data_IF_324590344072
#
_entry.id   IF_324590344072
#
_cell.length_a   1.000
_cell.length_b   1.000
_cell.length_c   1.000
_cell.angle_alpha   90.00
_cell.angle_beta   90.00
_cell.angle_gamma   90.00
#
_symmetry.space_group_name_H-M   'P 1'
#
loop_
_entity.id
_entity.type
_entity.pdbx_description
1 polymer ?
#
# COMPACT_ATOMS: atom_id res chain seq x y z
N UNK A 1 -19.01 17.20 -1.08
CA UNK A 1 -19.95 17.78 -2.06
C UNK A 1 -18.28 19.19 -2.34
N UNK A 2 -18.26 18.77 -3.91
CA UNK A 2 -17.17 19.10 -4.64
C UNK A 2 -17.64 20.59 -4.74
N UNK A 3 -17.21 21.66 -4.23
CA UNK A 3 -16.93 22.99 -4.60
C UNK A 3 -17.55 23.42 -6.20
N UNK A 4 -18.45 24.41 -6.41
CA UNK A 4 -18.37 24.88 -7.54
C UNK A 4 -17.56 25.06 -8.44
N UNK A 5 -16.48 26.11 -7.76
CA UNK A 5 -15.49 26.32 -8.41
C UNK A 5 -14.49 25.11 -8.92
N UNK A 6 -14.19 24.64 -8.23
CA UNK A 6 -13.76 22.96 -8.38
C UNK A 6 -14.17 22.58 -10.19
N UNK A 7 -15.39 22.55 -9.94
CA UNK A 7 -16.21 21.82 -11.41
C UNK A 7 -15.66 22.62 -12.50
N UNK A 8 -16.19 23.98 -12.77
CA UNK A 8 -15.63 24.91 -13.22
C UNK A 8 -14.24 24.77 -13.46
N UNK A 9 -13.92 24.67 -12.54
CA UNK A 9 -12.10 24.17 -13.45
C UNK A 9 -11.48 23.20 -13.63
N UNK A 10 -12.08 22.14 -13.64
CA UNK A 10 -12.19 20.93 -14.57
C UNK A 10 -12.79 21.24 -16.31
N UNK A 11 -13.95 22.10 -15.85
CA UNK A 11 -14.35 22.11 -17.12
C UNK A 11 -13.79 22.57 -18.24
N UNK A 12 -12.97 23.66 -17.86
CA UNK A 12 -11.26 24.56 -18.49
C UNK A 12 -10.40 24.11 -19.02
N UNK A 13 -10.16 22.64 -18.62
CA UNK A 13 -9.41 21.86 -19.26
C UNK A 13 -9.58 20.50 -20.86
N UNK A 14 -8.86 20.89 -21.31
CA UNK A 14 -9.36 19.98 -22.69
C UNK A 14 -8.15 18.55 -22.75
N UNK A 15 -9.18 18.02 -23.05
CA UNK A 15 -9.09 16.47 -22.91
C UNK A 15 -7.92 16.00 -23.90
N UNK A 16 -7.85 16.89 -25.10
CA UNK A 16 -6.76 16.12 -26.42
C UNK A 16 -5.20 16.71 -25.44
N UNK A 17 -5.43 17.69 -25.12
CA UNK A 17 -3.86 18.56 -24.56
C UNK A 17 -3.44 17.69 -23.21
N UNK A 18 -4.81 17.19 -22.49
CA UNK A 18 -4.49 16.46 -20.97
C UNK A 18 -3.74 15.03 -21.72
N UNK A 19 -4.23 14.20 -22.98
CA UNK A 19 -3.26 13.57 -23.10
C UNK A 19 -2.63 13.27 -23.87
N UNK A 20 -2.03 14.34 -25.04
CA UNK A 20 -0.90 14.68 -25.15
C UNK A 20 0.16 14.84 -24.04
N UNK A 21 -0.17 15.55 -23.17
CA UNK A 21 1.15 15.84 -21.82
C UNK A 21 1.41 14.41 -21.34
N UNK A 22 0.32 13.59 -21.25
CA UNK A 22 0.27 12.50 -20.46
C UNK A 22 1.14 11.47 -21.83
N UNK A 23 1.06 10.90 -22.67
CA UNK A 23 1.65 10.75 -23.67
C UNK A 23 3.14 10.91 -23.63
N UNK A 24 3.64 12.53 -24.06
CA UNK A 24 4.92 13.27 -24.05
C UNK A 24 5.39 12.67 -22.28
N UNK A 25 4.80 12.76 -21.68
CA UNK A 25 5.41 11.81 -20.44
C UNK A 25 5.57 10.70 -20.08
N UNK A 26 4.85 9.65 -21.09
CA UNK A 26 5.22 8.84 -21.30
C UNK A 26 6.22 8.20 -22.15
N UNK A 27 6.74 8.82 -23.02
CA UNK A 27 7.79 8.99 -24.04
C UNK A 27 8.93 8.89 -22.82
N UNK A 28 9.03 9.72 -22.16
CA UNK A 28 10.71 10.34 -21.45
C UNK A 28 11.39 9.20 -20.96
N UNK A 29 12.60 9.00 -21.09
CA UNK A 29 13.48 8.50 -20.83
C UNK A 29 13.76 8.26 -19.41
N UNK A 30 13.13 8.03 -18.43
CA UNK A 30 13.17 8.36 -16.44
C UNK A 30 14.46 7.95 -16.37
N UNK A 31 15.25 6.74 -17.19
CA UNK A 31 16.28 6.15 -16.29
C UNK A 31 18.00 7.35 -16.57
N UNK A 32 17.41 8.25 -17.46
CA UNK A 32 18.31 9.53 -17.71
C UNK A 32 18.46 10.75 -17.30
N UNK A 33 16.99 10.87 -16.37
CA UNK A 33 16.28 12.39 -15.77
C UNK A 33 17.36 12.29 -14.37
N UNK A 34 17.25 13.41 -13.84
CA UNK A 34 17.10 14.20 -13.02
C UNK A 34 16.21 14.28 -12.05
N UNK A 35 15.83 14.15 -10.80
CA UNK A 35 14.58 13.63 -9.79
C UNK A 35 13.89 15.15 -10.22
N UNK A 36 14.85 16.63 -10.69
CA UNK A 36 14.33 17.76 -10.41
C UNK A 36 13.24 17.33 -12.13
N UNK A 37 13.81 17.40 -13.35
CA UNK A 37 13.23 16.97 -14.65
C UNK A 37 11.94 16.00 -14.51
N UNK A 38 11.76 15.07 -13.54
CA UNK A 38 10.69 14.32 -13.61
C UNK A 38 10.07 14.79 -12.47
N UNK A 39 9.82 15.40 -11.35
CA UNK A 39 9.19 16.11 -11.19
C UNK A 39 8.23 17.34 -12.19
N UNK A 40 9.36 18.34 -12.55
CA UNK A 40 8.66 19.50 -13.69
C UNK A 40 7.65 18.25 -14.44
N UNK A 41 7.97 17.78 -14.99
CA UNK A 41 7.00 16.45 -16.23
C UNK A 41 5.82 15.84 -15.28
N UNK A 42 6.25 15.71 -14.22
CA UNK A 42 4.88 14.90 -13.62
C UNK A 42 4.32 16.46 -12.67
N UNK A 43 4.71 17.72 -12.57
CA UNK A 43 3.48 18.76 -12.32
C UNK A 43 2.92 19.29 -13.82
N UNK A 44 3.38 19.09 -14.96
CA UNK A 44 2.85 19.47 -16.29
C UNK A 44 1.95 18.52 -16.65
N UNK A 45 1.23 17.26 -15.91
CA UNK A 45 0.70 16.48 -16.11
C UNK A 45 -0.09 17.05 -15.18
N UNK A 46 -0.18 16.75 -13.81
CA UNK A 46 -0.97 16.77 -12.61
C UNK A 46 -1.38 18.37 -12.66
N UNK A 47 -0.50 19.21 -12.89
CA UNK A 47 -1.60 20.74 -12.84
C UNK A 47 -1.73 21.55 -14.15
N UNK A 48 -2.54 22.35 -13.62
CA UNK A 48 -3.16 23.18 -15.01
C UNK A 48 -2.98 24.32 -14.36
N UNK A 49 -3.07 25.73 -14.95
CA UNK A 49 -2.63 26.59 -14.05
C UNK A 49 -1.77 26.70 -12.89
N UNK A 50 -0.88 26.07 -12.38
CA UNK A 50 0.17 25.71 -11.56
C UNK A 50 -1.31 25.34 -10.43
N UNK A 51 -2.56 24.53 -10.71
CA UNK A 51 -3.01 23.90 -9.35
C UNK A 51 -3.66 22.46 -9.86
N UNK A 52 -3.04 21.76 -8.81
CA UNK A 52 -3.47 20.50 -8.81
C UNK A 52 -4.75 20.13 -9.19
N UNK A 53 -4.84 19.08 -10.04
CA UNK A 53 -6.06 18.63 -10.69
C UNK A 53 -7.25 17.76 -10.68
N UNK A 54 -6.75 16.90 -9.17
CA UNK A 54 -6.99 15.52 -9.09
C UNK A 54 -8.53 15.96 -7.34
N UNK A 55 -9.47 15.29 -7.67
CA UNK A 55 -10.32 15.41 -6.66
C UNK A 55 -9.83 14.18 -5.55
N UNK A 56 -10.11 14.69 -4.19
CA UNK A 56 -8.88 14.13 -3.25
C UNK A 56 -9.91 12.97 -2.31
N UNK A 57 -9.94 11.76 -2.95
CA UNK A 57 -10.27 10.61 -2.36
C UNK A 57 -10.75 10.85 -1.11
N UNK A 58 -10.89 11.00 -0.19
CA UNK A 58 -10.66 10.51 1.48
C UNK A 58 -11.29 9.83 1.91
N UNK A 59 -10.91 8.62 2.49
CA UNK A 59 -12.10 7.52 3.16
C UNK A 59 -11.43 7.09 4.03
N UNK A 60 -12.17 6.02 5.05
CA UNK A 60 -11.68 5.54 6.30
C UNK A 60 -11.77 3.86 6.91
N UNK A 61 -11.05 3.49 6.56
CA UNK A 61 -11.13 1.69 7.08
C UNK A 61 -11.50 2.30 8.42
N UNK A 62 -12.53 1.62 8.87
CA UNK A 62 -13.02 1.43 10.43
C UNK A 62 -12.19 0.85 11.45
N UNK A 63 -12.14 1.49 12.79
CA UNK A 63 -11.93 0.23 14.13
C UNK A 63 -12.05 -1.04 13.85
N UNK A 64 -10.78 -1.65 14.12
CA UNK A 64 -11.10 -3.04 13.79
C UNK A 64 -10.62 -3.49 12.81
N UNK A 65 -10.82 -3.00 11.63
CA UNK A 65 -10.06 -3.21 10.25
C UNK A 65 -8.87 -4.02 10.34
N UNK A 66 -8.57 -5.54 9.65
CA UNK A 66 -7.70 -6.15 9.56
C UNK A 66 -6.64 -5.88 8.83
N UNK A 67 -5.64 -5.50 8.84
CA UNK A 67 -4.56 -5.46 7.64
C UNK A 67 -3.33 -6.23 8.00
N UNK A 68 -3.06 -6.94 6.78
CA UNK A 68 -2.04 -8.26 6.35
C UNK A 68 -0.99 -7.40 6.10
N UNK A 69 0.62 -7.70 6.13
CA UNK A 69 1.71 -8.00 5.87
C UNK A 69 2.30 -9.15 5.54
N UNK A 70 3.06 -9.89 4.50
CA UNK A 70 3.96 -10.72 4.20
C UNK A 70 5.21 -10.69 4.06
N UNK A 71 6.08 -11.00 5.06
CA UNK A 71 7.24 -11.26 4.75
C UNK A 71 7.69 -12.82 4.83
N UNK A 72 8.73 -12.77 3.65
CA UNK A 72 9.67 -14.52 3.48
C UNK A 72 10.60 -14.54 4.25
N UNK A 73 10.52 -15.52 4.63
CA UNK A 73 11.86 -16.04 5.68
C UNK A 73 13.24 -16.87 4.88
N UNK A 74 13.93 -16.73 5.05
CA UNK A 74 14.92 -16.97 4.76
C UNK A 74 15.65 -18.78 5.19
N UNK A 75 15.18 -18.97 6.49
CA UNK A 75 15.44 -20.02 7.27
C UNK A 75 13.88 -20.81 7.26
N UNK A 76 13.98 -21.96 7.29
CA UNK A 76 13.19 -22.74 7.64
C UNK A 76 12.80 -22.95 9.06
N UNK A 77 14.13 -22.92 9.89
CA UNK A 77 14.45 -23.07 11.35
C UNK A 77 13.23 -22.44 11.87
N UNK A 78 12.36 -22.51 12.80
CA UNK A 78 11.76 -21.99 13.65
C UNK A 78 11.82 -22.17 14.96
N UNK A 79 11.95 -20.91 16.03
CA UNK A 79 11.48 -19.62 15.60
C UNK A 79 12.56 -19.12 14.86
N UNK A 80 12.05 -18.26 13.68
CA UNK A 80 13.04 -17.70 12.80
C UNK A 80 13.81 -16.44 13.62
N UNK A 81 15.06 -16.26 13.45
CA UNK A 81 15.81 -15.25 13.93
C UNK A 81 15.66 -14.25 14.11
N UNK A 82 14.85 -13.69 12.82
CA UNK A 82 14.62 -12.13 11.75
C UNK A 82 13.13 -11.96 12.57
N UNK A 83 12.37 -12.31 13.42
CA UNK A 83 11.53 -12.47 14.17
C UNK A 83 11.60 -12.62 15.51
N UNK A 84 12.78 -12.23 16.15
CA UNK A 84 12.76 -12.25 17.52
C UNK A 84 12.28 -11.07 18.12
N UNK A 85 12.14 -10.15 18.03
CA UNK A 85 11.79 -9.25 18.73
C UNK A 85 10.56 -8.23 17.87
N UNK A 86 10.17 -7.13 18.57
CA UNK A 86 8.79 -6.67 18.12
C UNK A 86 9.24 -5.55 16.86
N UNK A 87 10.29 -5.01 16.94
CA UNK A 87 10.34 -4.29 15.52
C UNK A 87 10.73 -4.90 14.64
N UNK A 88 11.10 -6.64 14.68
CA UNK A 88 11.05 -7.25 13.31
C UNK A 88 9.36 -7.48 12.38
N UNK A 89 8.18 -7.13 13.18
CA UNK A 89 6.68 -7.29 13.13
C UNK A 89 6.29 -6.18 12.47
N UNK A 90 7.09 -4.83 12.14
CA UNK A 90 6.40 -3.40 11.58
C UNK A 90 6.94 -3.73 10.50
N UNK A 91 8.13 -2.36 10.21
CA UNK A 91 8.48 -1.70 9.06
C UNK A 91 10.14 -2.05 8.72
N UNK A 92 10.59 -2.31 7.58
CA UNK A 92 11.61 -2.68 7.13
C UNK A 92 13.04 -1.70 7.74
N UNK A 93 13.67 -2.13 8.26
CA UNK A 93 14.95 -1.10 8.98
C UNK A 93 15.27 -0.41 7.22
N UNK A 94 15.62 1.23 7.53
CA UNK A 94 15.96 1.51 6.84
C UNK A 94 17.29 1.32 5.65
N UNK A 95 18.14 0.93 6.82
CA UNK A 95 19.10 0.10 6.20
C UNK A 95 19.66 -0.81 5.17
N UNK A 96 18.37 -1.51 5.12
CA UNK A 96 17.91 -2.56 4.01
C UNK A 96 17.19 -2.21 3.19
N UNK A 97 17.14 -1.11 2.39
CA UNK A 97 15.97 -0.47 1.74
C UNK A 97 17.14 0.26 0.98
N UNK A 98 17.44 -0.23 -0.38
CA UNK A 98 17.93 -0.22 -1.29
C UNK A 98 17.76 0.63 -2.22
N UNK A 99 16.58 0.57 -2.51
CA UNK A 99 15.98 0.72 -4.10
C UNK A 99 14.99 1.53 -3.57
N UNK A 100 14.49 2.03 -4.83
CA UNK A 100 13.09 2.90 -4.68
C UNK A 100 11.76 2.09 -4.32
N UNK A 101 10.88 1.70 -3.58
CA UNK A 101 9.14 1.48 -3.54
C UNK A 101 8.88 2.01 -4.09
N UNK A 102 7.34 1.79 -4.15
CA UNK A 102 6.44 2.64 -4.90
C UNK A 102 6.14 4.29 -4.65
N UNK A 103 6.07 4.17 -2.69
CA UNK A 103 5.72 5.08 -2.40
C UNK A 103 7.13 5.65 -1.17
N UNK A 104 8.07 4.63 -1.24
CA UNK A 104 9.44 5.25 -0.37
C UNK A 104 10.79 5.27 -1.08
N UNK A 105 11.70 6.29 -1.44
CA UNK A 105 13.05 6.39 -1.34
C UNK A 105 14.27 5.38 -0.65
N UNK A 106 14.98 5.38 -1.30
CA UNK A 106 16.24 4.75 -0.50
C UNK A 106 16.30 4.80 0.78
N UNK A 107 15.98 4.28 1.77
CA UNK A 107 16.50 4.46 3.30
C UNK A 107 15.49 5.24 3.83
N UNK A 108 14.54 4.98 3.44
CA UNK A 108 12.99 5.32 3.54
C UNK A 108 12.14 4.22 3.88
N UNK A 109 12.20 3.94 5.48
CA UNK A 109 11.08 2.83 6.31
C UNK A 109 9.70 3.30 5.73
N UNK A 110 8.54 2.76 5.28
CA UNK A 110 6.99 2.73 5.75
C UNK A 110 6.93 1.24 5.92
N UNK A 111 5.53 0.70 6.43
CA UNK A 111 4.55 0.11 6.88
C UNK A 111 3.59 -0.45 5.52
N UNK A 112 4.24 -1.18 4.95
CA UNK A 112 3.27 -1.47 3.41
C UNK A 112 2.18 -3.17 4.27
N UNK A 113 0.99 -3.22 4.00
CA UNK A 113 0.11 -3.64 4.40
C UNK A 113 -1.40 -3.63 2.89
N UNK A 114 -1.75 -4.95 3.22
CA UNK A 114 -3.18 -5.00 2.40
C UNK A 114 -4.56 -4.98 3.85
N UNK A 115 -5.68 -4.38 3.64
CA UNK A 115 -6.67 -4.68 3.99
C UNK A 115 -7.30 -5.70 3.72
N UNK A 116 -7.92 -6.24 4.66
CA UNK A 116 -9.06 -7.13 5.23
C UNK A 116 -8.90 -8.34 4.03
N UNK A 117 -8.04 -8.73 3.24
CA UNK A 117 -7.72 -9.37 2.28
C UNK A 117 -6.53 -10.19 1.97
N UNK A 118 -5.74 -11.34 3.07
CA UNK A 118 -4.82 -11.80 3.19
C UNK A 118 -4.11 -12.45 1.97
N UNK A 119 -4.91 -12.98 0.63
CA UNK A 119 -4.47 -13.41 -0.20
C UNK A 119 -3.81 -12.77 -1.39
N UNK A 120 -4.28 -11.60 -0.88
CA UNK A 120 -3.88 -10.46 -1.90
C UNK A 120 -2.36 -9.95 -1.33
N UNK A 121 -2.29 -9.72 -0.34
CA UNK A 121 -1.16 -9.68 0.19
C UNK A 121 0.26 -10.93 0.01
N UNK A 122 -0.48 -12.20 -0.04
CA UNK A 122 0.82 -12.66 -0.58
C UNK A 122 0.85 -13.44 -2.09
N UNK A 123 -0.33 -12.49 -2.91
CA UNK A 123 -0.18 -12.21 -4.37
C UNK A 123 0.93 -11.16 -4.48
N UNK A 124 1.01 -9.69 -4.17
CA UNK A 124 2.17 -9.03 -3.76
C UNK A 124 3.24 -9.65 -3.47
N UNK A 125 3.24 -10.52 -2.55
CA UNK A 125 5.07 -10.37 -2.37
C UNK A 125 5.42 -11.33 -2.92
N UNK A 126 4.98 -12.27 -4.04
CA UNK A 126 5.30 -13.36 -4.86
C UNK A 126 6.10 -14.21 -4.05
N UNK A 127 5.57 -14.48 -3.13
CA UNK A 127 6.23 -15.84 -2.13
C UNK A 127 6.73 -16.89 -3.03
N UNK A 128 7.81 -17.49 -2.69
CA UNK A 128 8.37 -18.71 -3.51
C UNK A 128 7.58 -20.17 -3.13
N UNK A 129 7.33 -20.85 -3.82
CA UNK A 129 6.65 -22.10 -3.54
C UNK A 129 7.58 -22.90 -2.53
N UNK A 130 7.10 -23.53 -1.72
CA UNK A 130 7.75 -24.46 -0.76
C UNK A 130 9.01 -23.73 0.16
N UNK A 131 8.63 -22.75 0.03
CA UNK A 131 9.34 -21.24 1.12
C UNK A 131 8.48 -21.12 2.21
N UNK A 132 9.19 -20.50 3.45
CA UNK A 132 8.34 -20.39 4.91
C UNK A 132 8.36 -18.65 4.30
N UNK A 133 7.04 -18.51 5.01
CA UNK A 133 6.87 -16.78 5.21
C UNK A 133 6.09 -16.70 6.86
N UNK A 134 6.51 -15.21 7.30
CA UNK A 134 5.31 -14.82 7.94
C UNK A 134 4.16 -13.64 7.82
N UNK A 135 3.41 -14.14 7.56
CA UNK A 135 2.10 -13.39 7.45
C UNK A 135 1.47 -12.58 8.75
N UNK A 136 1.81 -11.12 8.86
CA UNK A 136 1.78 -10.36 10.46
C UNK A 136 0.20 -10.08 10.44
N UNK A 137 -0.70 -9.95 11.27
CA UNK A 137 -2.05 -9.20 11.26
C UNK A 137 -2.29 -8.08 11.85
N UNK A 138 -2.17 -7.20 11.73
CA UNK A 138 -2.62 -5.66 12.51
C UNK A 138 -4.17 -5.45 12.22
N UNK A 139 -4.48 -4.80 13.58
CA UNK A 139 -6.00 -4.58 13.68
C UNK A 139 -5.60 -2.77 13.93
N UNK A 140 -6.88 -2.46 13.33
CA UNK A 140 -6.84 -0.57 13.64
C UNK A 140 -7.69 -0.37 14.91
N UNK A 141 -6.75 0.06 15.49
CA UNK A 141 -7.61 0.97 16.90
C UNK A 141 -8.69 1.97 16.83
N UNK A 142 -8.41 2.79 15.91
CA UNK A 142 -9.17 3.65 15.51
C UNK A 142 -9.39 3.90 13.80
N UNK A 143 -10.68 4.65 13.63
CA UNK A 143 -11.05 4.89 12.18
C UNK A 143 -9.81 5.39 11.26
N UNK A 144 -8.93 5.02 10.38
CA UNK A 144 -7.92 5.13 9.57
C UNK A 144 -8.06 5.97 8.58
N UNK A 145 -7.91 7.19 8.32
CA UNK A 145 -8.46 7.87 6.96
C UNK A 145 -6.98 7.91 6.24
N UNK A 146 -7.45 7.43 5.13
CA UNK A 146 -6.99 7.45 4.09
C UNK A 146 -6.99 8.24 2.86
N UNK A 147 -6.01 8.76 1.65
CA UNK A 147 -6.43 9.11 0.22
C UNK A 147 -6.55 8.17 -0.61
N UNK A 148 -7.40 7.71 -1.20
CA UNK A 148 -6.92 6.76 -2.42
C UNK A 148 -7.03 7.48 -3.64
N UNK A 149 -5.54 7.04 -4.17
CA UNK A 149 -5.02 7.21 -5.38
C UNK A 149 -5.07 6.43 -6.40
N UNK A 150 -6.00 7.19 -7.55
CA UNK A 150 -6.08 6.76 -8.62
C UNK A 150 -7.23 5.58 -9.09
N UNK A 151 -8.46 5.70 -7.74
CA UNK A 151 -9.57 5.14 -7.53
C UNK A 151 -10.75 5.68 -8.17
N UNK A 152 -11.52 4.64 -9.04
CA UNK A 152 -12.95 5.03 -9.77
C UNK A 152 -13.84 5.90 -8.82
N UNK A 153 -14.02 6.76 -9.53
CA UNK A 153 -14.93 7.65 -8.64
C UNK A 153 -16.48 7.19 -8.65
N UNK A 154 -17.37 7.47 -7.65
CA UNK A 154 -19.21 7.59 -8.06
C UNK A 154 -18.98 8.46 -7.79
N UNK A 155 -19.47 9.20 -9.28
CA UNK A 155 -19.19 10.87 -9.37
C UNK A 155 -20.91 11.03 -9.04
N UNK A 156 -21.47 9.95 -9.04
CA UNK A 156 -23.60 10.51 -8.33
C UNK A 156 -23.14 10.33 -7.04
N UNK A 157 -22.77 9.63 -6.13
CA UNK A 157 -22.81 9.53 -4.62
C UNK A 157 -21.95 11.46 -4.33
N UNK A 158 -21.32 11.72 -4.98
CA UNK A 158 -20.28 12.78 -4.71
C UNK A 158 -21.21 14.18 -5.62
N UNK A 159 -21.97 13.91 -6.17
CA UNK A 159 -22.93 15.01 -7.13
C UNK A 159 -22.54 15.29 -8.43
N UNK A 160 -21.63 15.11 -8.64
CA UNK A 160 -21.03 15.31 -9.95
C UNK A 160 -21.28 14.99 -11.65
N UNK A 161 -22.13 15.88 -11.99
CA UNK A 161 -23.06 14.97 -13.35
C UNK A 161 -22.60 15.32 -14.81
N UNK A 162 -21.55 16.35 -14.94
CA UNK A 162 -21.00 17.07 -16.02
C UNK A 162 -20.06 15.47 -16.63
N UNK A 163 -20.54 14.89 -17.62
CA UNK A 163 -19.44 14.22 -18.56
C UNK A 163 -17.86 14.69 -18.81
N UNK A 164 -18.13 16.24 -19.42
CA UNK A 164 -16.70 16.19 -19.43
C UNK A 164 -15.55 16.56 -18.19
N UNK A 165 -16.10 16.89 -17.08
CA UNK A 165 -15.48 16.59 -15.77
C UNK A 165 -15.58 15.35 -15.53
N UNK A 166 -15.68 14.38 -15.49
CA UNK A 166 -16.06 12.87 -15.33
C UNK A 166 -15.07 12.48 -16.39
N UNK A 167 -15.12 12.53 -17.50
CA UNK A 167 -13.87 12.50 -18.14
C UNK A 167 -12.20 12.60 -18.13
N UNK A 168 -12.87 13.94 -17.49
CA UNK A 168 -11.39 14.67 -17.61
C UNK A 168 -10.89 13.92 -16.38
N UNK A 169 -11.18 13.92 -14.86
CA UNK A 169 -10.79 13.20 -13.90
C UNK A 169 -10.50 11.45 -14.38
N UNK A 170 -10.88 10.99 -14.97
CA UNK A 170 -10.73 9.42 -14.95
C UNK A 170 -9.70 9.42 -15.96
N UNK A 171 -9.15 10.30 -16.92
CA UNK A 171 -7.79 10.33 -17.39
C UNK A 171 -6.60 10.29 -16.05
N UNK A 172 -7.12 11.27 -15.31
CA UNK A 172 -6.21 11.87 -14.12
C UNK A 172 -6.38 10.00 -13.26
N UNK A 173 -7.27 10.18 -13.28
CA UNK A 173 -7.23 8.52 -12.18
C UNK A 173 -6.88 7.28 -13.16
N UNK A 174 -7.25 7.52 -14.69
CA UNK A 174 -6.52 6.29 -15.46
C UNK A 174 -4.38 6.49 -15.00
N UNK A 175 -4.08 7.27 -15.17
CA UNK A 175 -2.76 7.76 -14.90
C UNK A 175 -2.18 7.40 -13.76
N UNK A 176 -2.99 8.07 -12.34
CA UNK A 176 -2.31 7.80 -11.77
C UNK A 176 -2.43 6.17 -11.00
N UNK A 177 -3.47 5.27 -11.44
CA UNK A 177 -3.26 3.65 -11.55
C UNK A 177 -2.56 3.46 -12.04
N UNK A 178 -1.89 3.79 -13.52
CA UNK A 178 -0.83 3.31 -14.18
C UNK A 178 0.44 3.50 -13.27
N UNK A 179 0.64 4.62 -12.55
CA UNK A 179 2.25 4.95 -11.87
C UNK A 179 2.08 4.48 -10.70
N UNK A 180 0.80 3.79 -10.25
CA UNK A 180 0.77 3.36 -8.97
C UNK A 180 1.04 1.84 -8.89
N UNK A 181 0.44 1.02 -10.22
CA UNK A 181 0.10 -0.73 -10.38
C UNK A 181 1.01 -0.59 -12.04
N UNK A 182 2.10 0.41 -11.66
CA UNK A 182 3.21 -0.43 -12.66
C UNK A 182 4.38 -1.59 -11.87
N UNK A 183 3.84 -2.90 -12.60
CA UNK A 183 4.74 -3.85 -12.03
C UNK A 183 6.07 -3.68 -12.73
N UNK A 184 7.41 -3.50 -12.43
CA UNK A 184 8.73 -3.36 -12.88
C UNK A 184 9.47 -4.86 -12.59
N UNK A 185 10.48 -4.95 -13.29
CA UNK A 185 11.40 -6.06 -13.03
C UNK A 185 12.52 -5.75 -12.11
N UNK A 186 13.22 -6.13 -11.93
CA UNK A 186 14.75 -6.65 -10.92
C UNK A 186 15.60 -5.66 -11.79
N UNK A 187 16.23 -4.85 -10.81
CA UNK A 187 16.99 -3.82 -11.60
C UNK A 187 16.17 -2.54 -12.14
N UNK A 188 15.15 -2.56 -12.26
CA UNK A 188 14.09 -1.29 -12.54
C UNK A 188 13.57 -0.72 -11.95
N UNK A 189 13.67 -0.53 -10.59
CA UNK A 189 13.07 -0.16 -9.25
C UNK A 189 13.12 1.33 -9.12
N UNK A 190 14.04 2.21 -10.21
CA UNK A 190 14.44 3.50 -9.96
C UNK A 190 13.18 4.31 -11.04
N UNK A 191 12.14 3.02 -11.67
CA UNK A 191 11.27 3.55 -11.95
C UNK A 191 10.14 4.05 -11.03
N UNK A 192 10.03 3.08 -10.09
CA UNK A 192 9.45 3.90 -8.51
C UNK A 192 9.49 5.09 -8.15
N UNK A 193 10.78 5.91 -8.45
CA UNK A 193 10.54 7.35 -8.76
C UNK A 193 9.51 8.44 -8.86
N UNK A 194 8.71 8.05 -9.79
CA UNK A 194 7.30 8.20 -10.16
C UNK A 194 6.23 8.36 -9.37
N UNK A 195 6.28 7.26 -8.76
CA UNK A 195 5.02 7.09 -7.72
C UNK A 195 5.06 7.65 -6.87
N UNK A 196 7.04 7.34 -6.10
CA UNK A 196 7.41 8.30 -5.15
C UNK A 196 6.80 9.65 -5.17
N UNK A 197 7.61 10.62 -5.72
CA UNK A 197 7.47 12.09 -5.77
C UNK A 197 6.20 12.16 -6.26
N UNK A 198 5.38 11.46 -7.05
CA UNK A 198 3.73 11.56 -6.62
C UNK A 198 3.22 11.65 -5.34
N UNK A 199 3.28 10.95 -4.87
CA UNK A 199 2.93 10.96 -3.29
C UNK A 199 3.51 12.23 -2.18
N UNK A 200 4.83 11.85 -2.70
CA UNK A 200 5.59 13.25 -1.36
C UNK A 200 4.71 14.87 -1.89
N UNK A 201 4.71 14.91 -3.17
CA UNK A 201 4.69 16.08 -3.90
C UNK A 201 3.07 16.36 -3.57
N UNK A 202 2.09 15.92 -3.99
CA UNK A 202 0.53 15.58 -4.62
C UNK A 202 -0.05 15.01 -3.19
N UNK A 203 0.06 14.05 -2.32
CA UNK A 203 0.00 13.17 -1.62
C UNK A 203 0.09 13.13 -0.50
N UNK A 204 0.87 14.05 0.47
CA UNK A 204 1.47 13.82 1.58
C UNK A 204 0.98 15.18 2.44
N UNK A 205 -0.58 14.65 3.02
CA UNK A 205 -1.50 15.45 3.36
C UNK A 205 -1.31 15.41 4.78
N UNK A 206 -1.57 16.73 6.04
CA UNK A 206 -1.14 16.46 6.98
C UNK A 206 -1.50 15.29 7.90
N UNK A 207 -0.04 14.63 8.28
CA UNK A 207 -0.73 13.45 9.36
C UNK A 207 -1.54 13.73 10.52
N UNK A 208 -2.55 12.44 10.84
CA UNK A 208 -3.61 12.50 11.97
C UNK A 208 -4.10 13.39 11.85
N UNK A 209 -4.70 14.31 10.68
CA UNK A 209 -5.08 15.48 10.64
C UNK A 209 -6.24 15.20 9.42
N UNK A 210 -5.90 15.16 8.66
CA UNK A 210 -6.41 14.35 6.84
C UNK A 210 -6.23 12.98 6.95
N UNK A 211 -4.93 12.73 7.19
CA UNK A 211 -4.65 11.51 6.29
C UNK A 211 -3.67 10.54 7.25
N UNK A 212 -4.06 9.45 7.55
CA UNK A 212 -3.33 8.40 7.85
C UNK A 212 -2.22 7.71 7.65
N UNK A 213 -2.63 7.01 6.47
CA UNK A 213 -1.93 6.84 5.73
C UNK A 213 -2.02 6.88 3.60
N UNK A 214 -1.13 6.08 3.14
CA UNK A 214 -2.16 6.56 1.45
C UNK A 214 -2.51 4.83 1.49
N UNK A 215 -3.61 5.11 0.53
CA UNK A 215 -4.01 3.80 -0.27
C UNK A 215 -3.91 4.00 -1.46
N UNK A 216 -3.32 3.14 -2.40
CA UNK A 216 -3.23 2.95 -3.52
C UNK A 216 -3.19 1.55 -4.41
N UNK A 217 -3.96 1.41 -5.65
CA UNK A 217 -3.86 0.28 -6.03
C UNK A 217 -3.45 -1.13 -5.71
N UNK A 218 -3.60 -1.65 -5.79
CA UNK A 218 -2.93 -3.55 -5.75
C UNK A 218 -2.81 -3.88 -7.31
N UNK A 219 -1.79 -4.39 -7.21
CA UNK A 219 -0.95 -5.00 -9.16
C UNK A 219 -1.88 -6.09 -8.86
N UNK A 220 -2.30 -6.90 -8.17
CA UNK A 220 -2.54 -8.30 -8.36
C UNK A 220 -4.52 -7.98 -8.80
N UNK A 221 -5.17 -7.14 -8.13
CA UNK A 221 -6.35 -6.63 -8.06
C UNK A 221 -6.44 -5.10 -7.98
N UNK A 222 -6.45 -4.62 -9.55
CA UNK A 222 -6.54 -3.38 -9.75
C UNK A 222 -7.93 -2.15 -9.04
N UNK A 223 -8.96 -3.16 -8.29
CA UNK A 223 -9.96 -3.08 -7.94
C UNK A 223 -10.03 -2.86 -6.15
N UNK A 224 -8.94 -3.65 -5.93
CA UNK A 224 -8.39 -3.53 -4.77
C UNK A 224 -6.83 -2.73 -4.38
N UNK A 225 -6.87 -2.45 -2.76
CA UNK A 225 -6.01 -1.43 -2.63
C UNK A 225 -5.05 -1.76 -1.57
N UNK A 226 -3.93 -1.39 -1.72
CA UNK A 226 -2.76 -2.08 -0.35
C UNK A 226 -2.87 -0.55 0.22
N UNK A 227 -2.90 -0.57 1.83
CA UNK A 227 -2.43 0.69 2.46
C UNK A 227 -0.75 0.76 3.05
N UNK A 228 -0.39 2.12 2.69
CA UNK A 228 0.92 2.21 3.64
C UNK A 228 0.96 3.32 4.33
N UNK A 229 1.51 3.08 5.62
CA UNK A 229 1.61 4.10 6.63
C UNK A 229 3.14 4.07 6.97
N UNK A 230 3.22 5.83 7.80
CA UNK A 230 4.34 6.17 8.14
C UNK A 230 4.69 5.72 9.41
N UNK A 231 6.06 5.05 9.86
CA UNK A 231 5.68 4.19 11.01
C UNK A 231 5.72 4.58 12.39
N UNK A 232 5.75 5.66 12.56
CA UNK A 232 5.25 6.23 13.61
C UNK A 232 3.54 6.86 13.95
N UNK A 233 2.97 6.85 12.99
CA UNK A 233 1.51 6.67 12.72
C UNK A 233 0.94 5.35 12.76
N UNK A 234 1.47 4.44 12.25
CA UNK A 234 1.77 2.68 12.20
C UNK A 234 1.33 2.63 13.49
N UNK A 235 2.11 3.02 14.33
CA UNK A 235 2.44 2.22 16.14
C UNK A 235 1.30 2.93 17.07
N UNK A 236 1.07 4.58 16.11
CA UNK A 236 -0.53 5.08 17.14
C UNK A 236 -1.87 4.09 17.04
N UNK A 237 -1.99 3.62 15.56
CA UNK A 237 -3.43 3.50 14.80
C UNK A 237 -3.20 2.07 14.94
N UNK A 238 -2.71 1.58 14.74
CA UNK A 238 -2.37 -0.45 14.36
C UNK A 238 -1.84 -0.99 15.86
N UNK A 239 -2.76 -1.97 16.42
CA UNK A 239 -1.58 -2.79 17.21
C UNK A 239 -1.41 -4.12 16.37
N UNK A 240 -0.16 -4.62 16.72
CA UNK A 240 0.12 -6.09 15.74
C UNK A 240 -0.85 -7.16 16.65
N UNK A 241 -1.86 -8.23 16.04
CA UNK A 241 -2.83 -8.92 16.31
C UNK A 241 -2.11 -10.26 16.78
N UNK A 242 -1.35 -10.43 15.94
CA UNK A 242 -0.45 -11.35 15.87
C UNK A 242 0.05 -12.30 14.48
N UNK A 243 0.97 -12.64 14.49
CA UNK A 243 1.82 -13.37 13.08
C UNK A 243 1.30 -14.62 12.93
N UNK A 244 1.10 -15.08 11.90
CA UNK A 244 0.99 -16.60 11.48
C UNK A 244 2.53 -16.88 10.85
N UNK A 245 3.31 -18.12 11.07
CA UNK A 245 4.16 -18.20 10.33
C UNK A 245 3.76 -19.72 9.60
N UNK A 246 3.62 -19.52 8.55
CA UNK A 246 3.19 -20.51 6.95
C UNK A 246 4.23 -21.06 6.57
N UNK A 247 3.89 -22.04 5.59
CA UNK A 247 4.47 -22.53 4.72
C UNK A 247 3.79 -22.07 2.99
N UNK A 248 4.22 -21.76 1.87
CA UNK A 248 3.78 -21.45 0.88
C UNK A 248 3.86 -23.02 -0.07
N UNK A 249 2.41 -23.49 -0.26
CA UNK A 249 2.36 -24.57 -1.05
C UNK A 249 3.01 -24.09 -2.24
N UNK A 250 2.96 -25.81 -3.12
CA UNK A 250 2.76 -25.59 -4.34
C UNK A 250 1.42 -24.45 -5.10
N UNK A 251 1.92 -24.18 -6.45
CA UNK A 251 1.14 -23.23 -6.91
C UNK A 251 -0.59 -22.72 -6.03
N UNK A 252 -0.76 -22.90 -4.88
CA UNK A 252 -1.58 -22.37 -3.87
C UNK A 252 -1.61 -21.42 -3.20
N UNK A 253 -2.67 -20.21 -2.66
CA UNK A 253 -2.76 -19.21 -2.02
C UNK A 253 -3.21 -19.55 -0.44
N UNK A 254 -4.04 -20.40 -0.28
CA UNK A 254 -4.25 -21.27 0.89
C UNK A 254 -3.06 -21.24 1.84
N UNK A 255 -3.60 -20.39 2.95
CA UNK A 255 -2.37 -19.90 4.03
C UNK A 255 -2.71 -21.35 5.02
N UNK A 256 -1.34 -21.87 4.73
CA UNK A 256 -1.04 -23.04 5.78
C UNK A 256 -0.19 -22.67 6.94
N UNK A 257 -0.59 -22.47 7.83
CA UNK A 257 0.14 -21.95 9.17
C UNK A 257 0.66 -23.56 9.90
N UNK A 258 2.04 -22.97 10.59
CA UNK A 258 2.41 -23.88 11.16
C UNK A 258 2.91 -23.26 12.71
N UNK A 259 2.89 -22.21 13.18
CA UNK A 259 2.69 -21.91 14.64
C UNK A 259 2.15 -20.07 14.01
N UNK A 260 1.88 -19.76 15.31
CA UNK A 260 1.66 -18.44 15.64
C UNK A 260 2.89 -17.62 16.38
N UNK A 261 2.87 -16.27 16.30
CA UNK A 261 3.35 -15.46 17.14
C UNK A 261 2.66 -14.71 18.00
N UNK A 262 2.31 -14.37 18.87
CA UNK A 262 1.60 -13.98 19.80
C UNK A 262 2.37 -13.25 21.12
N UNK A 263 2.47 -11.83 21.41
CA UNK A 263 2.93 -11.25 22.28
C UNK A 263 4.44 -11.59 22.27
N UNK A 264 4.94 -10.66 23.66
CA UNK A 264 6.26 -10.49 24.04
C UNK A 264 6.61 -10.70 25.28
N UNK A 265 7.73 -11.83 25.49
CA UNK A 265 8.03 -12.08 26.88
C UNK A 265 8.85 -10.38 27.47
N UNK A 266 9.20 -10.74 28.58
CA UNK A 266 9.61 -9.26 29.87
C UNK A 266 10.97 -9.06 29.18
N UNK A 267 11.53 -9.63 28.15
CA UNK A 267 13.09 -9.28 27.04
C UNK A 267 12.64 -8.93 26.33
N UNK A 268 10.89 -8.95 25.83
CA UNK A 268 11.00 -8.46 23.96
C UNK A 268 11.08 -8.56 23.07
N UNK A 269 10.68 -10.56 23.60
CA UNK A 269 11.34 -11.49 22.52
C UNK A 269 9.90 -12.51 22.70
N UNK A 270 9.94 -12.12 20.98
CA UNK A 270 8.39 -12.98 20.37
C UNK A 270 8.02 -14.15 21.16
N UNK A 271 7.16 -14.79 21.43
CA UNK A 271 6.77 -15.66 21.72
C UNK A 271 5.60 -16.48 20.61
N UNK A 272 6.72 -17.84 20.77
CA UNK A 272 5.75 -18.40 19.45
C UNK A 272 4.81 -19.86 20.15
N UNK A 273 3.61 -20.02 19.08
CA UNK A 273 3.01 -20.95 19.84
C UNK A 273 2.33 -21.80 18.28
N UNK A 274 2.42 -23.33 19.30
CA UNK A 274 1.97 -24.38 18.14
C UNK A 274 0.30 -24.02 17.77
N UNK A 275 0.06 -24.74 16.45
CA UNK A 275 -1.57 -24.59 16.51
C UNK A 275 -2.30 -25.70 17.46
N UNK A 276 -3.50 -25.21 17.78
CA UNK A 276 -4.26 -26.09 18.89
C UNK A 276 -4.23 -25.46 20.38
N UNK A 277 -2.57 -24.68 20.65
CA UNK A 277 -2.59 -24.19 21.76
C UNK A 277 -3.70 -23.39 22.39
N UNK A 278 -4.13 -23.05 23.50
CA UNK A 278 -5.13 -22.05 23.75
C UNK A 278 -5.00 -20.28 23.76
N UNK A 279 -3.17 -19.99 23.24
CA UNK A 279 -3.41 -18.73 22.71
C UNK A 279 -3.33 -18.70 21.35
N UNK A 280 -3.27 -19.77 20.65
CA UNK A 280 -3.66 -19.84 19.26
C UNK A 280 -5.27 -19.88 18.70
N UNK A 281 -6.36 -20.12 19.88
CA UNK A 281 -7.76 -20.38 19.91
C UNK A 281 -8.10 -19.24 20.09
N UNK A 282 -7.40 -18.36 20.95
CA UNK A 282 -7.64 -17.07 21.58
C UNK A 282 -7.25 -15.65 20.34
N UNK A 283 -6.06 -16.04 19.77
CA UNK A 283 -5.55 -14.54 18.79
C UNK A 283 -6.54 -14.68 17.09
N UNK A 284 -6.57 -16.29 17.29
CA UNK A 284 -6.64 -16.28 15.53
C UNK A 284 -7.82 -17.91 15.48
N UNK A 285 -8.90 -17.77 16.04
CA UNK A 285 -10.10 -18.94 16.13
C UNK A 285 -10.24 -19.02 15.09
N UNK A 286 -9.76 -18.77 14.24
CA UNK A 286 -10.49 -19.17 12.77
C UNK A 286 -9.32 -20.29 11.98
N UNK A 287 -8.41 -20.48 12.48
CA UNK A 287 -7.13 -21.34 12.06
C UNK A 287 -8.26 -22.85 13.12
N UNK A 288 -8.78 -23.49 11.99
CA UNK A 288 -8.46 -25.33 12.41
C UNK A 288 -7.84 -25.78 12.46
N UNK A 289 -7.35 -27.02 12.94
CA UNK A 289 -6.49 -27.91 13.03
C UNK A 289 -7.30 -28.96 12.11
N UNK A 290 -6.97 -29.27 10.62
CA UNK A 290 -7.12 -30.49 10.34
C UNK A 290 -6.05 -31.79 10.31
N UNK A 291 -6.48 -32.83 11.44
CA UNK A 291 -6.23 -33.64 12.03
C UNK A 291 -5.88 -34.53 10.54
N UNK A 292 -4.47 -34.54 10.15
CA UNK A 292 -4.22 -35.57 9.28
C UNK A 292 -4.28 -36.94 9.71
#
# INVERSE_FOLDING_TARGET
MYSRDHIDFLEKIDALQLIEKISKFRSLNIALMTPSAIRDAIYDVLTYEGKFIYFTNLNSYKKGTLFYRARILDSSLLPNENLLYESHFWNAPPEYIKTYGRLNKPSESLLYTTPMIPEITLMETKIPDNSNYALMVYEAMDDIKVNLIGQKYDYEMVGIFNEKVKLINNIYNDFLKDEFSRDIGVGTEYLYMVSELITKDFFDLPPRDVQDAWAYPSLKDKEKYNVCFRPDIAKQVLKLKGTMICEKLPQSYEINVKFIQSGFDKLGKAKFYKLGSKEQLKVFPEIKIHNK
#
